data_IF_411796920881
#
_entry.id   IF_411796920881
#
_cell.length_a   1.000
_cell.length_b   1.000
_cell.length_c   1.000
_cell.angle_alpha   90.00
_cell.angle_beta   90.00
_cell.angle_gamma   90.00
#
_symmetry.space_group_name_H-M   'P 1'
#
loop_
_entity.id
_entity.type
_entity.pdbx_description
1 polymer ?
#
# COMPACT_ATOMS: atom_id res chain seq x y z
N UNK A 1 -4.71 -5.51 -9.67
CA UNK A 1 -5.52 -5.59 -8.65
C UNK A 1 -4.74 -6.65 -7.79
N UNK A 2 -4.02 -7.99 -7.57
CA UNK A 2 -3.68 -8.46 -7.17
C UNK A 2 -2.62 -7.87 -6.13
N UNK A 3 -1.60 -7.70 -7.13
CA UNK A 3 -0.13 -6.60 -6.04
C UNK A 3 -0.62 -5.78 -5.07
N UNK A 4 -1.90 -5.11 -5.80
CA UNK A 4 -2.06 -3.68 -4.35
C UNK A 4 -2.96 -4.50 -3.11
N UNK A 5 -3.76 -5.60 -3.42
CA UNK A 5 -3.94 -6.25 -2.03
C UNK A 5 -3.33 -6.86 -1.35
N UNK A 6 -1.96 -7.91 -1.94
CA UNK A 6 -0.37 -7.79 -1.59
C UNK A 6 0.16 -6.95 -0.50
N UNK A 7 0.51 -5.84 -1.42
CA UNK A 7 1.32 -4.59 -0.74
C UNK A 7 0.17 -3.73 0.22
N UNK A 8 -1.04 -3.87 0.47
CA UNK A 8 -1.89 -3.71 1.67
C UNK A 8 -1.54 -4.50 3.11
N UNK A 9 -2.01 -5.61 2.35
CA UNK A 9 -1.27 -6.99 3.48
C UNK A 9 -0.16 -7.00 3.86
N UNK A 10 0.85 -6.99 3.33
CA UNK A 10 2.56 -6.57 3.55
C UNK A 10 2.67 -5.44 4.96
N UNK A 11 1.82 -4.11 4.27
CA UNK A 11 2.04 -3.11 5.07
C UNK A 11 1.06 -2.92 6.51
N UNK A 12 -0.02 -3.94 6.35
CA UNK A 12 -0.53 -4.51 7.60
C UNK A 12 0.47 -5.28 8.63
N UNK A 13 0.99 -5.80 8.39
CA UNK A 13 2.06 -7.08 8.80
C UNK A 13 3.02 -6.70 9.40
N UNK A 14 4.02 -5.59 8.55
CA UNK A 14 5.32 -4.98 8.84
C UNK A 14 5.07 -3.40 9.35
N UNK A 15 4.07 -2.69 8.81
CA UNK A 15 4.12 -1.36 9.35
C UNK A 15 2.85 -1.07 10.67
N UNK A 16 1.83 -1.81 10.70
CA UNK A 16 0.67 -1.99 11.37
C UNK A 16 -0.33 -1.04 11.02
N UNK A 17 -0.30 -1.22 9.98
CA UNK A 17 -0.78 -0.30 8.71
C UNK A 17 -2.07 -0.78 7.97
N UNK A 18 -3.02 -0.92 8.79
CA UNK A 18 -4.22 -1.72 8.10
C UNK A 18 -5.42 -0.91 7.42
N UNK A 19 -5.16 -1.11 6.50
CA UNK A 19 -5.74 -0.08 4.96
C UNK A 19 -6.79 -0.62 3.95
N UNK A 20 -7.23 -0.05 3.12
CA UNK A 20 -7.58 -0.79 2.17
C UNK A 20 -7.07 -1.10 1.14
N UNK A 21 -7.17 -1.84 -0.31
CA UNK A 21 -6.46 -2.15 -1.03
C UNK A 21 -6.32 -0.82 -2.13
N UNK A 22 -6.91 -0.13 -2.46
CA UNK A 22 -6.71 1.18 -3.01
C UNK A 22 -5.04 1.79 -2.27
N UNK A 23 -5.39 1.98 -1.18
CA UNK A 23 -3.65 2.31 -0.62
C UNK A 23 -2.79 1.35 -0.73
N UNK A 24 -2.80 0.07 -1.05
CA UNK A 24 -1.93 -1.02 -1.36
C UNK A 24 -1.39 -0.81 -2.95
N UNK A 25 -2.41 -0.44 -3.47
CA UNK A 25 -2.06 0.33 -4.91
C UNK A 25 -1.21 1.25 -5.21
N UNK A 26 -1.43 1.92 -4.48
CA UNK A 26 -0.97 3.63 -4.67
C UNK A 26 0.44 3.45 -3.75
N UNK A 27 0.56 2.40 -3.02
CA UNK A 27 2.17 2.07 -2.45
C UNK A 27 2.86 1.27 -3.58
N UNK A 28 1.99 0.24 -4.27
CA UNK A 28 2.60 -0.71 -5.27
C UNK A 28 3.23 0.41 -6.08
N UNK A 29 2.12 1.41 -6.66
CA UNK A 29 3.01 2.39 -8.08
C UNK A 29 4.19 3.12 -7.45
N UNK A 30 4.27 3.65 -6.04
CA UNK A 30 5.43 4.27 -5.69
C UNK A 30 6.32 3.31 -6.23
N UNK A 31 6.33 2.23 -5.51
CA UNK A 31 7.58 0.89 -5.80
C UNK A 31 8.01 1.08 -7.06
N UNK A 32 7.25 0.78 -8.09
CA UNK A 32 7.06 0.80 -9.68
C UNK A 32 7.98 1.84 -9.96
N UNK A 33 7.90 2.93 -9.35
CA UNK A 33 8.21 4.42 -10.11
C UNK A 33 9.66 4.28 -9.49
N UNK A 34 10.51 3.64 -8.37
CA UNK A 34 11.71 3.45 -7.89
C UNK A 34 12.69 3.94 -8.58
N UNK A 35 12.75 3.59 -10.02
CA UNK A 35 13.89 3.95 -10.82
C UNK A 35 14.25 5.32 -11.10
N UNK A 36 13.12 6.13 -11.08
CA UNK A 36 12.49 7.39 -11.54
C UNK A 36 13.03 8.21 -10.41
N UNK A 37 13.08 8.14 -9.05
CA UNK A 37 13.39 8.62 -7.73
C UNK A 37 14.62 9.00 -7.69
N UNK A 38 15.09 10.16 -7.06
CA UNK A 38 16.64 10.41 -7.16
C UNK A 38 16.48 10.27 -5.45
N UNK A 39 18.23 9.79 -4.91
CA UNK A 39 18.01 9.66 -3.36
C UNK A 39 17.87 10.49 -2.43
N UNK A 40 17.80 11.72 -3.31
CA UNK A 40 17.05 13.27 -2.35
C UNK A 40 15.37 13.90 -2.56
N UNK A 41 14.52 12.91 -3.15
CA UNK A 41 13.66 13.00 -3.55
C UNK A 41 12.63 12.42 -2.33
N UNK A 42 11.88 13.30 -1.41
CA UNK A 42 10.84 12.75 -0.40
C UNK A 42 9.29 12.32 -0.87
N UNK A 43 8.98 11.11 -1.52
CA UNK A 43 7.97 10.43 -2.35
C UNK A 43 6.86 10.71 -0.83
N UNK A 44 5.39 11.10 -1.01
CA UNK A 44 4.32 11.20 0.10
C UNK A 44 3.47 10.38 -0.96
N UNK A 45 2.13 9.67 -0.09
CA UNK A 45 1.72 8.71 -0.19
C UNK A 45 0.71 9.36 0.36
N UNK A 46 -0.52 9.02 0.31
CA UNK A 46 -1.81 9.20 0.77
C UNK A 46 -2.86 8.28 0.86
N UNK A 47 -3.17 8.30 2.16
CA UNK A 47 -3.82 7.24 2.56
C UNK A 47 -5.10 6.99 2.79
N UNK A 48 -6.09 6.66 2.20
CA UNK A 48 -7.42 7.26 2.06
C UNK A 48 -8.59 6.94 2.77
N UNK A 49 -8.38 5.74 3.02
CA UNK A 49 -9.05 4.45 4.18
C UNK A 49 -8.57 3.70 4.61
N UNK A 50 -9.59 2.72 6.13
CA UNK A 50 -8.71 2.17 6.58
C UNK A 50 -9.43 0.42 6.53
N UNK A 51 -8.46 -0.48 6.76
CA UNK A 51 -8.54 -1.75 6.18
C UNK A 51 -9.97 -2.59 6.65
N UNK A 52 -10.28 -1.97 7.81
CA UNK A 52 -10.94 -2.44 8.70
C UNK A 52 -12.61 -3.49 7.82
N UNK A 53 -13.06 -3.05 6.83
CA UNK A 53 -14.00 -2.97 6.00
C UNK A 53 -13.45 -4.19 5.11
N UNK A 54 -12.54 -4.17 5.07
CA UNK A 54 -11.82 -5.41 3.80
C UNK A 54 -11.74 -6.65 4.30
N UNK A 55 -11.60 -7.02 5.51
CA UNK A 55 -10.99 -7.91 6.37
C UNK A 55 -11.16 -9.32 5.61
N UNK A 56 -12.45 -10.25 5.64
CA UNK A 56 -13.05 -11.04 4.63
C UNK A 56 -12.32 -11.08 3.41
N UNK A 57 -11.76 -10.52 2.60
CA UNK A 57 -11.22 -10.31 0.97
C UNK A 57 -9.68 -10.13 1.39
N UNK A 58 -9.30 -9.14 2.25
CA UNK A 58 -7.70 -9.16 1.85
C UNK A 58 -6.44 -9.25 3.08
N UNK A 59 -7.11 -9.75 3.58
CA UNK A 59 -6.59 -10.12 4.90
C UNK A 59 -6.78 -11.45 5.68
N UNK A 60 -7.63 -12.27 5.21
CA UNK A 60 -7.95 -14.01 4.73
C UNK A 60 -6.38 -14.27 4.08
#
# INVERSE_FOLDING_TARGET
DEDGAHAARELAKQEGLLLGYSCGSAFQGLRQLKDRLKPTDVPVVLFHDHGSRYTGKGYN
#
